data_IF_133347920741
#
_entry.id   IF_133347920741
#
_cell.length_a   1.000
_cell.length_b   1.000
_cell.length_c   1.000
_cell.angle_alpha   90.00
_cell.angle_beta   90.00
_cell.angle_gamma   90.00
#
_symmetry.space_group_name_H-M   'P 1'
#
loop_
_entity.id
_entity.type
_entity.pdbx_description
1 polymer ?
#
# COMPACT_ATOMS: atom_id res chain seq x y z
N UNK A 1 20.49 -0.10 17.52
CA UNK A 1 21.88 0.54 16.63
C UNK A 1 22.93 -1.19 16.72
N UNK A 2 22.63 -1.68 17.92
CA UNK A 2 23.70 -2.58 17.90
C UNK A 2 22.87 -4.28 16.94
N UNK A 3 21.65 -3.87 16.51
CA UNK A 3 21.44 -5.22 15.89
C UNK A 3 21.98 -4.65 14.09
N UNK A 4 22.50 -3.90 13.78
CA UNK A 4 22.53 -3.52 12.21
C UNK A 4 24.00 -3.85 12.26
N UNK A 5 24.56 -3.75 13.10
CA UNK A 5 26.43 -3.91 13.06
C UNK A 5 26.62 -5.79 13.13
N UNK A 6 25.61 -6.69 13.85
CA UNK A 6 26.07 -7.54 14.05
C UNK A 6 25.99 -8.54 12.39
N UNK A 7 25.48 -8.17 11.58
CA UNK A 7 25.16 -8.37 10.31
C UNK A 7 26.08 -8.45 9.44
N UNK A 8 27.49 -8.09 9.89
CA UNK A 8 29.00 -7.38 9.00
C UNK A 8 29.97 -8.41 9.51
N UNK A 9 30.15 -9.59 10.45
CA UNK A 9 31.19 -9.79 10.97
C UNK A 9 31.30 -11.27 10.73
N UNK A 10 30.23 -12.38 9.97
CA UNK A 10 30.28 -13.56 9.80
C UNK A 10 29.97 -13.42 8.35
N UNK A 11 30.82 -14.20 7.49
CA UNK A 11 31.18 -15.29 6.72
C UNK A 11 32.20 -15.28 5.63
N UNK A 12 33.27 -15.59 5.99
CA UNK A 12 34.29 -16.46 4.59
C UNK A 12 33.68 -17.87 4.72
N UNK A 13 34.00 -18.08 3.45
CA UNK A 13 33.95 -19.30 3.02
C UNK A 13 32.78 -19.18 1.33
N UNK A 14 33.78 -19.73 0.37
CA UNK A 14 33.35 -20.17 -1.10
C UNK A 14 32.00 -21.21 -0.86
N UNK A 15 31.17 -21.05 -2.01
CA UNK A 15 30.44 -22.06 -2.65
C UNK A 15 29.62 -21.43 -3.53
N UNK A 16 30.02 -21.93 -5.15
CA UNK A 16 29.42 -21.44 -6.18
C UNK A 16 27.89 -22.11 -6.52
N UNK A 17 27.34 -21.64 -8.02
CA UNK A 17 26.68 -22.12 -8.89
C UNK A 17 24.76 -21.70 -8.31
N UNK A 18 23.88 -21.75 -9.45
CA UNK A 18 23.87 -21.05 -10.96
C UNK A 18 22.43 -20.56 -11.40
N UNK A 19 22.64 -19.92 -12.40
CA UNK A 19 21.48 -20.14 -13.33
C UNK A 19 21.53 -18.68 -14.64
N UNK A 20 22.32 -18.98 -15.82
CA UNK A 20 21.46 -18.70 -17.09
C UNK A 20 21.42 -17.55 -17.18
N UNK A 21 22.69 -16.66 -17.52
CA UNK A 21 22.46 -15.36 -18.45
C UNK A 21 24.00 -15.19 -18.65
N UNK A 22 24.51 -14.79 -19.99
CA UNK A 22 26.32 -14.30 -20.53
C UNK A 22 26.54 -13.29 -19.31
N UNK A 23 27.75 -13.51 -18.57
CA UNK A 23 28.41 -13.58 -17.63
C UNK A 23 27.52 -13.71 -16.04
N UNK A 24 28.36 -14.40 -15.29
CA UNK A 24 27.63 -14.22 -13.77
C UNK A 24 27.90 -12.92 -13.18
N UNK A 25 26.94 -12.56 -12.15
CA UNK A 25 27.27 -11.02 -12.06
C UNK A 25 28.52 -10.47 -11.17
N UNK A 26 29.08 -9.55 -11.29
CA UNK A 26 30.81 -9.77 -10.70
C UNK A 26 30.37 -9.25 -9.36
N UNK A 27 30.55 -10.07 -7.90
CA UNK A 27 30.46 -9.90 -6.67
C UNK A 27 31.05 -8.82 -6.19
N UNK A 28 30.25 -7.83 -6.03
CA UNK A 28 30.75 -6.51 -5.42
C UNK A 28 30.94 -6.35 -4.03
N UNK A 29 30.00 -7.55 -3.08
CA UNK A 29 29.70 -7.45 -2.13
C UNK A 29 30.93 -6.99 -0.95
N UNK A 30 31.98 -7.69 -1.22
CA UNK A 30 33.45 -7.33 -0.15
C UNK A 30 33.77 -5.95 -1.13
N UNK A 31 33.46 -5.17 -1.72
CA UNK A 31 34.37 -4.11 -2.77
C UNK A 31 33.49 -2.71 -2.04
N UNK A 32 35.01 -1.79 -2.13
CA UNK A 32 34.28 -0.43 -2.08
C UNK A 32 33.17 0.17 -2.37
N UNK A 33 32.85 -0.07 -3.93
CA UNK A 33 31.19 0.78 -4.40
C UNK A 33 30.26 -0.03 -3.33
N UNK A 34 30.11 -1.75 -3.16
CA UNK A 34 29.24 -2.40 -2.50
C UNK A 34 29.09 -1.70 -0.90
N UNK A 35 30.07 -1.36 0.13
CA UNK A 35 29.94 -0.97 0.82
C UNK A 35 29.39 0.59 0.97
N UNK A 36 29.57 1.52 -0.11
CA UNK A 36 29.22 2.76 -0.58
C UNK A 36 27.90 3.23 -1.15
N UNK A 37 27.20 1.94 -1.25
CA UNK A 37 25.81 1.29 -1.89
C UNK A 37 24.74 1.22 -0.42
N UNK A 38 25.74 0.35 0.17
CA UNK A 38 24.75 -0.13 1.70
C UNK A 38 24.63 1.11 2.28
N UNK A 39 25.71 2.23 2.23
CA UNK A 39 25.39 3.41 3.25
C UNK A 39 24.61 4.70 2.40
N UNK A 40 24.77 4.92 1.08
CA UNK A 40 23.97 5.69 0.61
C UNK A 40 22.50 4.88 0.47
N UNK A 41 22.28 3.80 0.50
CA UNK A 41 21.04 3.28 0.69
C UNK A 41 20.37 3.57 1.89
N UNK A 42 21.05 3.49 3.20
CA UNK A 42 20.66 3.40 4.15
C UNK A 42 20.60 5.02 4.98
N UNK A 43 21.42 5.77 4.39
CA UNK A 43 21.58 7.14 4.45
C UNK A 43 20.16 7.38 4.08
N UNK A 44 19.33 7.11 2.76
CA UNK A 44 18.30 7.82 1.92
C UNK A 44 17.15 7.43 2.68
N UNK A 45 17.13 5.86 3.24
CA UNK A 45 16.05 5.04 3.99
C UNK A 45 15.71 5.70 5.22
N UNK A 46 16.75 6.54 5.88
CA UNK A 46 16.83 7.29 7.23
C UNK A 46 16.52 8.22 6.83
N UNK A 47 16.65 8.92 5.95
CA UNK A 47 15.88 10.12 5.56
C UNK A 47 14.50 10.30 5.26
N UNK A 48 13.65 9.17 4.52
CA UNK A 48 12.63 9.07 4.73
C UNK A 48 11.91 8.70 5.85
N UNK A 49 12.62 7.78 6.49
CA UNK A 49 11.58 7.84 7.94
C UNK A 49 11.77 9.03 9.16
N UNK A 50 12.83 10.13 8.41
CA UNK A 50 12.65 11.33 9.19
C UNK A 50 11.66 12.37 7.89
N UNK A 51 10.72 11.98 7.26
CA UNK A 51 10.11 12.38 6.20
C UNK A 51 9.00 13.65 7.08
N UNK A 52 8.78 13.26 8.56
CA UNK A 52 7.53 14.48 8.87
C UNK A 52 8.87 15.18 9.75
N UNK A 53 9.52 14.87 10.27
CA UNK A 53 10.71 16.13 11.16
C UNK A 53 11.31 16.95 10.43
N UNK A 54 11.83 16.74 9.11
CA UNK A 54 12.59 17.40 7.77
C UNK A 54 11.91 17.79 7.01
N UNK A 55 10.22 17.01 6.62
CA UNK A 55 9.74 17.73 5.65
C UNK A 55 10.03 18.16 4.46
N UNK A 56 10.92 16.46 4.34
CA UNK A 56 11.53 16.33 2.95
C UNK A 56 10.76 15.41 2.06
N UNK A 57 9.99 15.37 1.20
CA UNK A 57 9.57 14.56 0.94
C UNK A 57 10.39 13.18 0.76
N UNK A 58 9.88 11.76 0.97
CA UNK A 58 10.43 10.43 0.50
C UNK A 58 11.07 10.53 -0.70
N UNK A 59 10.26 10.82 -2.01
CA UNK A 59 11.16 10.57 -3.33
C UNK A 59 12.32 10.91 -3.53
N UNK A 60 12.77 12.38 -3.02
CA UNK A 60 13.59 13.16 -3.09
C UNK A 60 15.14 12.23 -2.41
N UNK A 61 15.25 11.44 -1.68
CA UNK A 61 16.78 11.07 -1.14
C UNK A 61 16.76 9.80 -1.83
N UNK A 62 15.69 8.88 -2.47
CA UNK A 62 15.34 7.56 -3.03
C UNK A 62 16.04 7.79 -3.89
N UNK A 63 15.74 8.84 -4.58
CA UNK A 63 15.50 9.13 -6.20
C UNK A 63 17.23 9.33 -6.75
N UNK A 64 17.94 10.15 -5.66
CA UNK A 64 19.15 10.37 -5.81
C UNK A 64 20.18 9.22 -5.65
N UNK A 65 19.68 8.43 -4.36
CA UNK A 65 20.57 6.90 -3.92
C UNK A 65 20.38 6.56 -5.09
N UNK A 66 19.31 5.59 -5.98
CA UNK A 66 19.09 4.74 -6.94
C UNK A 66 20.34 5.31 -8.22
N UNK A 67 20.47 7.18 -8.51
CA UNK A 67 21.20 7.42 -9.50
C UNK A 67 22.51 7.21 -9.21
N UNK A 68 23.05 7.50 -7.88
CA UNK A 68 24.29 7.71 -7.48
C UNK A 68 24.81 5.68 -7.65
N UNK A 69 24.13 5.38 -7.07
CA UNK A 69 24.44 3.38 -6.89
C UNK A 69 24.67 3.12 -8.44
N UNK A 70 23.48 3.23 -9.32
CA UNK A 70 23.21 3.03 -10.69
C UNK A 70 24.79 3.38 -11.69
N UNK A 71 24.79 4.88 -11.33
CA UNK A 71 25.77 5.48 -11.70
C UNK A 71 27.29 4.66 -11.95
N UNK A 72 27.89 4.32 -10.05
CA UNK A 72 28.77 3.53 -9.77
C UNK A 72 28.62 2.61 -10.40
N UNK A 73 27.68 1.46 -10.60
CA UNK A 73 27.63 0.19 -11.01
C UNK A 73 28.06 0.63 -12.48
N UNK A 74 27.49 1.15 -13.47
CA UNK A 74 27.69 1.33 -14.97
C UNK A 74 29.10 1.93 -15.25
N UNK A 75 29.83 2.32 -14.07
CA UNK A 75 31.16 2.51 -13.89
C UNK A 75 31.82 1.48 -13.95
N UNK A 76 31.55 0.47 -12.75
CA UNK A 76 32.16 -0.66 -12.26
C UNK A 76 32.38 -1.96 -13.89
N UNK A 77 31.39 -1.81 -14.07
CA UNK A 77 30.43 -2.38 -15.44
C UNK A 77 31.00 -2.47 -16.64
N UNK A 78 31.17 -1.25 -17.12
CA UNK A 78 31.85 -0.95 -17.88
C UNK A 78 33.83 -0.69 -18.18
N UNK A 79 34.49 -0.56 -17.05
CA UNK A 79 35.72 -0.85 -16.33
C UNK A 79 35.71 -2.19 -16.91
N UNK A 80 35.04 -3.50 -16.44
CA UNK A 80 35.40 -4.86 -16.65
C UNK A 80 34.64 -5.18 -17.89
N UNK A 81 34.09 -4.37 -19.17
CA UNK A 81 33.71 -4.71 -19.93
C UNK A 81 32.34 -5.81 -20.24
N UNK A 82 31.45 -5.64 -19.33
CA UNK A 82 30.51 -6.29 -18.89
C UNK A 82 29.28 -5.55 -18.74
N UNK A 83 29.29 -3.91 -19.46
CA UNK A 83 28.26 -3.00 -19.81
C UNK A 83 26.87 -3.21 -19.60
N UNK A 84 26.77 -4.35 -20.72
CA UNK A 84 25.32 -5.34 -20.86
C UNK A 84 24.68 -5.85 -20.00
N UNK A 85 25.57 -6.96 -18.56
CA UNK A 85 24.77 -6.93 -17.81
C UNK A 85 24.16 -5.81 -16.68
N UNK A 86 24.93 -5.23 -16.72
CA UNK A 86 24.55 -3.96 -15.79
C UNK A 86 23.09 -2.88 -16.58
N UNK A 87 23.70 -2.82 -18.05
CA UNK A 87 22.29 -2.95 -18.77
C UNK A 87 20.87 -3.64 -18.78
N UNK A 88 21.32 -4.82 -18.74
CA UNK A 88 20.30 -5.78 -18.77
C UNK A 88 19.31 -5.66 -17.31
N UNK A 89 20.43 -5.84 -16.15
CA UNK A 89 19.15 -5.46 -15.02
C UNK A 89 18.84 -4.35 -14.96
N UNK A 90 19.33 -3.21 -15.28
CA UNK A 90 18.57 -1.62 -15.25
C UNK A 90 17.04 -1.90 -15.75
N UNK A 91 17.29 -2.15 -17.30
CA UNK A 91 16.29 -2.87 -17.92
C UNK A 91 14.65 -3.23 -17.50
N UNK A 92 15.39 -4.10 -16.73
CA UNK A 92 14.27 -4.97 -16.23
C UNK A 92 14.09 -4.72 -15.25
N UNK A 93 14.61 -4.07 -14.21
CA UNK A 93 14.01 -3.47 -12.89
C UNK A 93 13.12 -1.89 -13.49
N UNK A 94 13.55 -1.45 -14.26
CA UNK A 94 12.38 -0.36 -15.49
C UNK A 94 11.28 -1.16 -15.54
N UNK A 95 11.51 -2.05 -16.28
CA UNK A 95 10.13 -2.61 -16.78
C UNK A 95 9.29 -3.33 -15.80
N UNK A 96 9.66 -3.70 -14.60
CA UNK A 96 9.03 -3.87 -13.34
C UNK A 96 8.12 -3.01 -12.85
N UNK A 97 9.17 -1.76 -13.04
CA UNK A 97 8.30 -0.27 -12.05
C UNK A 97 7.66 0.27 -13.33
N UNK A 98 7.77 0.21 -14.14
CA UNK A 98 7.06 0.66 -15.82
C UNK A 98 5.24 -0.21 -15.66
N UNK A 99 5.33 -1.55 -15.38
CA UNK A 99 4.40 -2.10 -15.04
C UNK A 99 2.99 -1.79 -13.99
N UNK A 100 4.26 -1.97 -12.64
CA UNK A 100 3.98 -1.29 -11.27
C UNK A 100 3.12 0.44 -11.78
N UNK A 101 4.21 1.41 -11.95
CA UNK A 101 3.18 2.15 -11.67
C UNK A 101 2.11 2.84 -12.56
N UNK A 102 2.23 2.13 -13.76
CA UNK A 102 0.57 2.18 -14.92
C UNK A 102 -0.34 1.66 -14.28
N UNK A 103 -0.09 0.33 -13.31
CA UNK A 103 -1.16 -0.10 -12.79
C UNK A 103 -2.07 0.75 -11.41
N UNK A 104 -0.40 1.31 -10.89
CA UNK A 104 -1.01 2.12 -9.91
C UNK A 104 -1.32 3.54 -10.34
N UNK A 105 -1.07 4.03 -10.75
CA UNK A 105 -1.78 5.17 -11.67
C UNK A 105 -2.72 5.56 -12.25
N UNK A 106 -3.80 4.11 -12.41
CA UNK A 106 -5.22 3.78 -12.90
C UNK A 106 -6.24 3.92 -11.84
N UNK A 107 -5.36 3.10 -10.63
CA UNK A 107 -6.29 2.24 -9.53
C UNK A 107 -6.20 4.11 -8.69
N UNK A 108 -5.07 5.12 -8.58
CA UNK A 108 -5.17 6.57 -7.59
C UNK A 108 -6.04 6.99 -8.64
N UNK A 109 -6.28 7.20 -10.02
CA UNK A 109 -7.07 7.62 -10.82
C UNK A 109 -8.76 7.63 -10.15
N UNK A 110 -9.27 6.65 -10.16
CA UNK A 110 -10.23 5.72 -9.75
C UNK A 110 -10.67 6.61 -8.03
N UNK A 111 -9.58 6.35 -7.49
CA UNK A 111 -9.91 6.78 -5.91
C UNK A 111 -9.71 8.49 -5.95
N UNK A 112 -9.11 8.74 -6.78
CA UNK A 112 -9.16 10.54 -6.89
C UNK A 112 -10.17 10.48 -7.64
N UNK A 113 -11.26 9.73 -8.78
CA UNK A 113 -12.17 10.07 -8.94
C UNK A 113 -13.66 9.99 -8.03
N UNK A 114 -13.20 9.53 -7.28
CA UNK A 114 -14.82 8.47 -6.51
C UNK A 114 -14.47 9.92 -5.19
N UNK A 115 -13.33 10.15 -4.91
CA UNK A 115 -13.19 11.77 -3.62
C UNK A 115 -13.85 12.79 -4.29
N UNK A 116 -13.15 12.95 -5.22
CA UNK A 116 -14.05 14.26 -6.32
C UNK A 116 -15.12 14.19 -6.28
N UNK A 117 -15.81 13.46 -6.56
CA UNK A 117 -17.25 12.72 -6.51
C UNK A 117 -18.12 12.49 -5.45
N UNK A 118 -17.20 12.60 -3.89
CA UNK A 118 -17.68 13.18 -3.06
C UNK A 118 -18.42 11.82 -2.01
N UNK A 119 -17.86 10.67 -2.84
CA UNK A 119 -18.59 9.08 -2.54
C UNK A 119 -18.28 8.96 -0.80
N UNK A 120 -16.61 9.26 -0.65
CA UNK A 120 -16.11 9.19 0.41
C UNK A 120 -16.58 10.21 1.84
N UNK A 121 -16.96 11.55 1.17
CA UNK A 121 -17.84 12.45 2.32
C UNK A 121 -19.33 12.08 2.04
N UNK A 122 -19.93 11.19 1.85
CA UNK A 122 -21.08 10.75 2.21
C UNK A 122 -21.54 9.78 2.41
N UNK A 123 -20.65 8.57 2.53
CA UNK A 123 -20.33 7.44 3.43
C UNK A 123 -19.65 8.27 4.98
N UNK A 124 -18.96 8.97 4.93
CA UNK A 124 -18.96 10.14 6.73
C UNK A 124 -20.16 10.36 6.86
N UNK A 125 -21.23 11.43 6.11
CA UNK A 125 -22.47 11.54 6.52
C UNK A 125 -23.43 10.87 7.31
N UNK A 126 -23.39 9.72 6.09
CA UNK A 126 -23.87 8.39 6.54
C UNK A 126 -23.67 7.56 7.75
N UNK A 127 -22.64 7.18 8.10
CA UNK A 127 -22.20 7.15 9.47
C UNK A 127 -22.46 7.99 10.69
N UNK A 128 -22.06 9.22 10.31
CA UNK A 128 -22.57 10.25 11.59
C UNK A 128 -23.73 10.20 11.52
N UNK A 129 -25.39 10.36 10.36
CA UNK A 129 -26.12 10.38 10.65
C UNK A 129 -26.69 9.58 11.57
N UNK A 130 -26.61 8.19 11.45
CA UNK A 130 -26.98 7.19 12.47
C UNK A 130 -27.03 7.16 13.72
N UNK A 131 -26.35 7.75 14.86
CA UNK A 131 -26.33 8.12 15.93
C UNK A 131 -25.65 6.81 16.51
N UNK A 132 -24.76 6.46 16.31
CA UNK A 132 -24.24 5.37 16.65
C UNK A 132 -22.90 5.41 17.92
N UNK A 133 -22.72 4.73 19.17
CA UNK A 133 -22.16 5.14 20.01
C UNK A 133 -21.06 4.85 19.72
N UNK A 134 -19.42 5.57 20.68
CA UNK A 134 -17.90 5.22 20.02
C UNK A 134 -17.82 3.98 19.91
N UNK A 135 -18.08 3.22 20.61
CA UNK A 135 -17.86 1.60 20.52
C UNK A 135 -18.20 0.95 19.21
N UNK A 136 -19.76 0.83 18.80
CA UNK A 136 -20.33 0.59 17.41
C UNK A 136 -19.74 1.63 16.24
N UNK A 137 -19.07 2.48 16.54
CA UNK A 137 -18.42 3.36 15.86
C UNK A 137 -16.94 2.96 15.53
N UNK A 138 -16.65 2.13 16.41
CA UNK A 138 -14.68 1.59 16.38
C UNK A 138 -15.20 0.50 15.53
N UNK A 139 -16.19 -0.39 15.59
CA UNK A 139 -16.46 -1.52 14.89
C UNK A 139 -16.64 -1.02 13.08
N UNK A 140 -17.58 -0.34 12.97
CA UNK A 140 -18.38 0.45 11.88
C UNK A 140 -16.77 0.87 10.70
N UNK A 141 -15.94 1.59 11.80
CA UNK A 141 -15.09 2.08 10.80
C UNK A 141 -13.90 0.98 11.07
N UNK A 142 -13.61 0.52 11.72
CA UNK A 142 -12.98 -0.77 11.11
C UNK A 142 -13.47 -2.01 10.32
N UNK A 143 -14.51 -2.54 10.30
CA UNK A 143 -14.96 -3.17 9.42
C UNK A 143 -14.99 -2.66 7.94
N UNK A 144 -15.24 -1.37 7.83
CA UNK A 144 -15.53 -0.61 6.52
C UNK A 144 -14.13 -0.85 6.02
N UNK A 145 -13.22 0.12 7.03
CA UNK A 145 -12.03 -0.39 6.58
C UNK A 145 -11.39 -1.29 5.81
N UNK A 146 -11.56 -2.74 6.45
CA UNK A 146 -10.97 -4.00 6.44
C UNK A 146 -12.35 -4.40 5.00
N UNK A 147 -12.80 -3.76 4.77
CA UNK A 147 -13.64 -3.84 3.41
C UNK A 147 -13.57 -2.97 2.33
N UNK A 148 -12.78 -1.68 2.73
CA UNK A 148 -12.73 -1.13 1.70
C UNK A 148 -11.23 -1.25 0.93
N UNK A 149 -10.51 -2.01 2.04
CA UNK A 149 -8.77 -1.86 1.53
C UNK A 149 -8.50 -2.26 0.75
N UNK A 150 -9.14 -3.89 0.17
CA UNK A 150 -9.08 -4.92 -0.74
C UNK A 150 -8.94 -3.90 -2.58
N UNK A 151 -9.92 -3.02 -2.12
CA UNK A 151 -10.10 -2.12 -3.17
C UNK A 151 -9.42 -0.76 -3.45
N UNK A 152 -9.01 -0.23 -2.67
CA UNK A 152 -8.92 0.81 -2.23
C UNK A 152 -7.56 0.83 -1.35
N UNK A 153 -6.63 1.51 -2.09
CA UNK A 153 -5.16 1.90 -1.57
C UNK A 153 -5.23 1.60 0.14
N UNK A 154 -4.24 1.15 1.59
CA UNK A 154 -4.39 1.32 2.86
C UNK A 154 -4.21 2.60 3.32
N UNK A 155 -3.69 3.60 2.61
CA UNK A 155 -3.84 4.77 3.14
C UNK A 155 -4.44 5.72 2.82
N UNK A 156 -5.54 5.49 1.25
CA UNK A 156 -6.67 6.29 1.50
C UNK A 156 -7.49 6.18 2.65
N UNK A 157 -7.99 4.32 2.56
CA UNK A 157 -8.69 3.99 3.56
C UNK A 157 -8.35 4.37 4.63
N UNK A 158 -7.71 4.62 5.31
CA UNK A 158 -7.04 4.89 6.38
C UNK A 158 -7.51 6.66 6.68
N UNK A 159 -6.79 7.40 6.03
CA UNK A 159 -7.06 9.06 6.01
C UNK A 159 -8.75 9.08 5.75
N UNK A 160 -9.33 8.63 5.02
CA UNK A 160 -10.74 8.54 4.94
C UNK A 160 -11.24 8.15 6.10
N UNK A 161 -11.31 6.87 6.66
CA UNK A 161 -11.74 6.29 8.35
C UNK A 161 -11.27 7.25 9.59
N UNK A 162 -10.06 8.13 9.27
CA UNK A 162 -9.55 9.02 10.31
C UNK A 162 -10.50 10.35 10.14
N UNK A 163 -10.65 10.83 9.30
CA UNK A 163 -11.46 11.84 9.13
C UNK A 163 -12.76 11.85 9.86
N UNK A 164 -13.57 10.41 9.36
CA UNK A 164 -15.15 10.26 10.28
C UNK A 164 -14.50 10.32 11.64
N UNK A 165 -13.81 9.59 12.02
CA UNK A 165 -13.14 9.61 13.46
C UNK A 165 -13.29 10.60 14.44
N UNK A 166 -11.91 11.58 13.92
CA UNK A 166 -11.68 12.53 13.89
C UNK A 166 -13.11 13.72 14.52
N UNK A 167 -14.00 13.29 13.28
CA UNK A 167 -15.47 14.35 13.12
C UNK A 167 -16.05 13.86 14.59
N UNK A 168 -16.30 12.54 14.68
CA UNK A 168 -16.95 12.06 15.83
C UNK A 168 -16.46 12.25 16.84
N UNK A 169 -14.86 11.65 17.14
CA UNK A 169 -14.51 11.07 18.05
C UNK A 169 -14.46 12.93 18.75
N UNK A 170 -14.48 14.23 18.41
CA UNK A 170 -14.38 15.38 19.09
C UNK A 170 -13.02 15.33 20.10
N UNK A 171 -13.48 15.74 21.53
CA UNK A 171 -12.13 16.23 22.44
C UNK A 171 -12.47 14.64 22.94
N UNK A 172 -12.26 13.78 22.48
CA UNK A 172 -12.00 12.29 23.16
C UNK A 172 -10.81 11.49 22.39
N UNK A 173 -9.46 12.23 22.72
CA UNK A 173 -8.64 11.51 22.57
C UNK A 173 -7.54 9.99 22.47
N UNK A 174 -8.63 9.59 23.72
CA UNK A 174 -8.19 8.03 23.96
C UNK A 174 -9.53 7.20 22.99
N UNK A 175 -10.64 7.84 22.40
CA UNK A 175 -11.40 7.13 21.49
C UNK A 175 -10.99 7.66 20.04
N UNK A 176 -10.32 8.63 19.78
CA UNK A 176 -9.79 8.77 18.51
C UNK A 176 -8.11 8.16 18.21
N UNK A 177 -7.41 7.52 19.34
CA UNK A 177 -6.08 7.30 19.13
C UNK A 177 -6.55 5.42 18.45
N UNK A 178 -7.42 4.84 19.66
CA UNK A 178 -7.93 3.50 19.40
C UNK A 178 -8.26 3.28 18.17
N UNK A 179 -9.25 4.42 17.85
CA UNK A 179 -9.81 4.04 16.74
C UNK A 179 -8.88 4.07 15.45
N UNK A 180 -7.66 5.08 15.30
CA UNK A 180 -7.06 5.41 14.48
C UNK A 180 -5.87 3.84 14.61
N UNK A 181 -5.47 3.26 15.62
CA UNK A 181 -4.52 2.12 15.36
C UNK A 181 -5.92 1.14 15.04
N UNK A 182 -6.74 1.09 15.08
CA UNK A 182 -7.83 -0.26 14.58
C UNK A 182 -8.29 0.15 12.95
N UNK A 183 -8.43 1.03 12.62
CA UNK A 183 -8.50 1.50 11.16
C UNK A 183 -7.14 1.13 10.25
N UNK A 184 -5.80 1.56 10.91
CA UNK A 184 -4.44 0.82 10.65
C UNK A 184 -4.73 -0.53 10.47
N UNK A 185 -4.47 -1.42 11.69
CA UNK A 185 -5.08 -2.59 11.29
C UNK A 185 -5.28 -3.14 10.34
N UNK A 186 -7.16 -2.45 10.33
CA UNK A 186 -7.68 -3.31 9.49
C UNK A 186 -7.89 -2.83 8.09
N UNK A 187 -7.01 -1.83 7.89
CA UNK A 187 -6.83 -1.44 6.42
C UNK A 187 -6.09 -2.32 5.98
N UNK A 188 -4.75 -2.20 6.72
CA UNK A 188 -3.57 -3.43 6.33
C UNK A 188 -3.76 -4.75 5.89
N UNK A 189 -4.76 -5.41 6.82
CA UNK A 189 -5.08 -6.38 7.28
C UNK A 189 -6.24 -7.02 6.35
N UNK A 190 -7.18 -6.17 5.42
CA UNK A 190 -8.03 -6.11 4.60
C UNK A 190 -7.16 -5.90 3.41
N UNK A 191 -6.34 -5.15 3.22
CA UNK A 191 -5.37 -5.48 1.76
C UNK A 191 -5.09 -6.67 1.64
N UNK A 192 -4.19 -6.94 2.51
CA UNK A 192 -3.63 -8.32 2.51
C UNK A 192 -3.94 -9.77 2.01
N UNK A 193 -5.52 -9.98 1.46
CA UNK A 193 -6.19 -11.01 1.10
C UNK A 193 -6.37 -10.70 -0.16
N UNK A 194 -6.45 -9.33 -1.08
CA UNK A 194 -6.82 -9.30 -2.43
C UNK A 194 -5.58 -8.51 -3.12
N UNK A 195 -4.93 -8.76 -4.75
CA UNK A 195 -3.93 -8.35 -4.98
C UNK A 195 -4.22 -6.66 -5.53
N UNK A 196 -5.32 -6.47 -5.39
CA UNK A 196 -5.45 -4.65 -5.35
C UNK A 196 -5.81 -4.03 -3.98
N UNK A 197 -5.59 -4.90 -3.10
CA UNK A 197 -5.64 -4.17 -1.61
C UNK A 197 -3.87 -3.46 -1.22
N UNK A 198 -3.45 -3.74 -1.17
CA UNK A 198 -1.82 -3.72 -1.17
C UNK A 198 -0.83 -3.19 -1.93
N UNK A 199 0.00 -2.38 -2.85
CA UNK A 199 1.40 -2.84 -3.31
C UNK A 199 2.26 -4.09 -3.60
N UNK A 200 2.57 -4.11 -2.09
CA UNK A 200 2.83 -4.98 -2.09
C UNK A 200 2.36 -6.37 -1.98
N UNK A 201 0.39 -6.54 -2.11
CA UNK A 201 0.25 -7.88 -2.82
C UNK A 201 0.03 -7.68 -4.31
N UNK A 202 0.01 -6.75 -4.77
CA UNK A 202 0.03 -6.49 -6.31
C UNK A 202 1.29 -6.58 -6.76
N UNK A 203 2.66 -6.43 -6.28
CA UNK A 203 3.47 -7.04 -6.77
C UNK A 203 3.92 -8.37 -6.52
N UNK A 204 3.44 -8.99 -5.63
CA UNK A 204 3.55 -10.66 -5.60
C UNK A 204 2.46 -11.10 -6.77
N UNK A 205 1.49 -10.70 -7.18
CA UNK A 205 0.82 -11.29 -8.29
C UNK A 205 1.47 -10.68 -9.83
N UNK A 206 1.77 -9.56 -9.69
CA UNK A 206 2.43 -8.97 -10.97
C UNK A 206 4.00 -10.21 -11.58
N UNK A 207 4.47 -10.52 -10.43
CA UNK A 207 5.51 -11.46 -10.15
C UNK A 207 5.49 -13.21 -10.73
N UNK A 208 3.68 -13.25 -10.78
CA UNK A 208 3.14 -14.49 -11.00
C UNK A 208 3.33 -15.61 -10.21
N UNK A 209 4.07 -14.88 -8.88
CA UNK A 209 3.88 -15.96 -7.73
C UNK A 209 2.76 -16.69 -6.97
N UNK A 210 1.51 -15.72 -6.77
CA UNK A 210 0.44 -16.20 -5.99
C UNK A 210 -0.88 -15.73 -7.33
N UNK A 211 -1.64 -16.34 -7.58
CA UNK A 211 -2.59 -15.89 -8.25
C UNK A 211 -3.83 -15.66 -7.82
N UNK A 212 -4.99 -14.60 -8.49
CA UNK A 212 -5.92 -14.09 -7.91
C UNK A 212 -6.53 -14.80 -7.01
N UNK A 213 -6.81 -16.31 -7.49
CA UNK A 213 -7.84 -17.25 -6.61
C UNK A 213 -7.22 -17.73 -5.02
N UNK A 214 -5.89 -17.72 -5.58
CA UNK A 214 -4.90 -18.35 -4.10
C UNK A 214 -4.95 -17.18 -3.18
N UNK A 215 -5.03 -15.78 -3.46
CA UNK A 215 -4.80 -14.90 -2.36
C UNK A 215 -6.37 -14.75 -1.53
N UNK A 216 -7.59 -15.90 -2.10
CA UNK A 216 -8.52 -15.95 -1.06
C UNK A 216 -8.78 -17.16 0.13
N UNK A 217 -7.30 -17.59 -0.03
CA UNK A 217 -6.74 -18.54 0.93
C UNK A 217 -6.11 -17.62 2.11
N UNK A 218 -5.90 -16.39 2.12
CA UNK A 218 -5.31 -15.23 3.60
C UNK A 218 -6.93 -14.55 4.14
N UNK A 219 -7.64 -14.66 3.47
CA UNK A 219 -8.95 -13.88 3.78
C UNK A 219 -9.42 -14.14 5.18
N UNK A 220 -9.02 -15.32 5.61
CA UNK A 220 -9.55 -16.15 7.05
C UNK A 220 -8.71 -15.57 8.00
N UNK A 221 -7.12 -15.73 7.96
CA UNK A 221 -5.96 -15.11 8.81
C UNK A 221 -5.92 -13.59 8.78
N UNK A 222 -6.30 -13.16 7.89
CA UNK A 222 -6.79 -11.70 7.70
C UNK A 222 -7.74 -10.97 8.79
N UNK A 223 -8.93 -11.83 8.15
CA UNK A 223 -10.02 -11.54 9.92
C UNK A 223 -9.51 -11.53 10.97
N UNK A 224 -8.66 -12.90 10.86
CA UNK A 224 -8.53 -12.70 12.47
C UNK A 224 -7.47 -11.81 12.92
N UNK A 225 -6.71 -11.35 12.16
CA UNK A 225 -5.51 -10.24 12.12
C UNK A 225 -6.15 -9.32 12.72
N UNK A 226 -7.11 -8.90 12.15
CA UNK A 226 -7.84 -7.52 12.52
C UNK A 226 -8.79 -8.19 13.70
N UNK A 227 -9.53 -8.72 13.98
CA UNK A 227 -10.79 -9.00 14.69
C UNK A 227 -10.07 -9.31 15.81
N UNK A 228 -9.06 -10.17 16.42
CA UNK A 228 -8.32 -10.15 17.66
C UNK A 228 -8.10 -8.78 18.30
N UNK A 229 -6.97 -8.38 17.77
CA UNK A 229 -6.68 -6.84 18.41
C UNK A 229 -8.03 -5.40 18.59
N UNK A 230 -8.75 -5.98 17.73
CA UNK A 230 -10.27 -5.12 17.80
C UNK A 230 -11.10 -5.28 18.83
N UNK A 231 -11.06 -6.69 18.95
CA UNK A 231 -12.16 -6.92 19.91
C UNK A 231 -11.59 -6.61 21.23
N UNK A 232 -10.33 -6.99 21.75
CA UNK A 232 -9.49 -6.37 22.93
C UNK A 232 -9.43 -4.90 23.26
N UNK A 233 -8.97 -4.35 21.92
CA UNK A 233 -9.07 -2.58 22.30
C UNK A 233 -10.52 -2.26 22.92
N UNK A 234 -11.54 -2.65 21.72
CA UNK A 234 -12.87 -2.36 21.92
C UNK A 234 -13.41 -2.58 23.44
N UNK A 235 -13.29 -3.28 23.99
CA UNK A 235 -13.44 -3.16 25.39
C UNK A 235 -13.04 -1.95 26.38
N UNK A 236 -11.67 -1.03 25.92
CA UNK A 236 -10.94 -0.02 26.26
C UNK A 236 -11.59 1.04 26.11
N UNK A 237 -13.24 1.20 25.41
CA UNK A 237 -13.76 2.22 24.45
C UNK A 237 -14.97 2.68 25.76
N UNK A 238 -15.54 3.55 25.50
CA UNK A 238 -16.62 4.18 26.43
C UNK A 238 -17.84 4.12 25.17
N UNK A 239 -19.02 4.00 25.87
CA UNK A 239 -20.26 3.61 25.12
C UNK A 239 -21.19 4.89 25.18
N UNK A 240 -20.05 6.33 25.20
CA UNK A 240 -20.80 7.47 25.02
C UNK A 240 -21.70 7.76 23.60
N UNK A 241 -22.42 8.21 23.34
CA UNK A 241 -23.09 8.73 22.47
C UNK A 241 -22.52 10.13 21.97
N UNK A 242 -21.61 10.14 20.87
CA UNK A 242 -20.79 11.70 20.40
C UNK A 242 -22.40 12.63 19.87
N UNK A 243 -21.84 13.80 20.68
CA UNK A 243 -22.41 15.08 20.09
C UNK A 243 -23.02 15.40 18.78
N UNK A 244 -23.17 14.46 17.65
CA UNK A 244 -22.57 15.00 16.31
C UNK A 244 -24.32 15.78 15.53
N UNK A 245 -23.87 17.01 15.20
CA UNK A 245 -24.65 17.84 13.93
C UNK A 245 -24.51 16.97 12.50
N UNK A 246 -25.79 16.55 12.13
CA UNK A 246 -26.57 15.77 10.82
C UNK A 246 -25.93 17.07 10.27
N UNK A 247 -24.33 17.05 9.02
CA UNK A 247 -24.63 17.66 8.14
C UNK A 247 -24.84 16.62 6.44
N UNK A 248 -25.70 17.13 5.90
CA UNK A 248 -26.03 16.89 4.79
C UNK A 248 -25.11 16.99 3.41
N UNK A 249 -24.44 15.97 3.08
CA UNK A 249 -23.26 15.52 1.97
C UNK A 249 -24.36 15.59 0.84
N UNK A 250 -24.08 16.05 -0.54
CA UNK A 250 -24.86 15.67 -2.06
C UNK A 250 -23.87 14.69 -2.54
N UNK A 251 -23.98 13.83 -2.47
CA UNK A 251 -22.72 12.81 -3.59
C UNK A 251 -23.20 13.80 -5.13
N UNK A 252 -21.75 13.48 -5.43
CA UNK A 252 -21.62 14.54 -7.14
C UNK A 252 -22.79 13.31 -7.85
N UNK A 253 -23.36 13.73 -9.21
CA UNK A 253 -23.82 12.85 -10.46
C UNK A 253 -22.57 11.87 -10.70
N UNK A 254 -22.79 10.49 -11.23
CA UNK A 254 -21.81 9.75 -11.86
C UNK A 254 -21.17 8.48 -10.38
N UNK A 255 -21.04 9.22 -9.03
CA UNK A 255 -20.17 8.63 -8.46
C UNK A 255 -20.64 6.83 -8.28
N UNK A 256 -21.66 6.62 -7.87
CA UNK A 256 -21.94 5.25 -7.79
C UNK A 256 -21.49 4.49 -9.20
N UNK A 257 -21.65 5.12 -10.34
CA UNK A 257 -20.94 4.65 -11.62
C UNK A 257 -19.54 4.47 -11.67
N UNK A 258 -18.77 5.36 -11.25
CA UNK A 258 -17.37 5.15 -10.80
C UNK A 258 -16.74 3.55 -10.44
N UNK A 259 -17.81 3.66 -8.97
CA UNK A 259 -17.46 2.00 -8.47
C UNK A 259 -17.41 1.04 -9.50
N UNK A 260 -18.50 1.22 -10.28
CA UNK A 260 -18.77 0.02 -10.81
C UNK A 260 -18.06 -0.43 -12.19
N UNK A 261 -17.17 1.36 -12.71
CA UNK A 261 -16.97 1.03 -14.21
C UNK A 261 -15.21 0.47 -13.30
N UNK A 262 -15.20 0.99 -12.02
CA UNK A 262 -13.40 0.32 -11.49
C UNK A 262 -13.80 -0.94 -11.60
N UNK A 263 -14.44 -1.65 -10.53
CA UNK A 263 -14.89 -3.28 -10.62
C UNK A 263 -15.08 -3.77 -11.77
N UNK A 264 -15.14 -2.98 -12.85
CA UNK A 264 -15.19 -3.63 -14.67
C UNK A 264 -13.72 -3.57 -14.86
N UNK A 265 -13.54 -2.35 -14.73
CA UNK A 265 -11.79 -2.55 -15.00
C UNK A 265 -10.90 -3.24 -14.33
N UNK A 266 -11.03 -3.78 -12.65
CA UNK A 266 -10.24 -4.92 -12.31
C UNK A 266 -10.98 -6.11 -12.42
N UNK A 267 -12.04 -6.42 -13.09
CA UNK A 267 -12.31 -7.81 -13.79
C UNK A 267 -11.86 -8.05 -15.08
N UNK A 268 -11.45 -6.85 -15.96
CA UNK A 268 -10.29 -6.54 -17.16
C UNK A 268 -9.28 -7.38 -16.46
N UNK A 269 -8.81 -6.31 -16.06
CA UNK A 269 -7.49 -6.24 -15.56
C UNK A 269 -6.76 -8.05 -15.35
N UNK A 270 -7.87 -8.84 -14.34
CA UNK A 270 -8.04 -10.12 -13.72
C UNK A 270 -8.12 -11.06 -14.85
N UNK A 271 -9.02 -10.60 -15.50
CA UNK A 271 -9.13 -11.41 -17.41
C UNK A 271 -8.04 -11.61 -18.23
N UNK A 272 -7.25 -10.08 -18.52
CA UNK A 272 -6.49 -10.21 -19.30
C UNK A 272 -4.93 -11.27 -18.57
N UNK A 273 -4.78 -10.98 -17.26
CA UNK A 273 -4.16 -12.19 -17.06
C UNK A 273 -4.09 -13.56 -16.91
N UNK A 274 -5.32 -13.73 -16.27
CA UNK A 274 -5.64 -15.32 -16.10
C UNK A 274 -6.17 -15.66 -17.49
N UNK A 275 -7.02 -15.11 -18.46
CA UNK A 275 -7.14 -15.80 -19.93
C UNK A 275 -6.41 -15.55 -20.68
N UNK A 276 -5.45 -14.31 -20.85
CA UNK A 276 -4.96 -14.21 -21.98
C UNK A 276 -2.84 -14.20 -21.77
N UNK A 277 -2.69 -14.44 -20.97
CA UNK A 277 -1.60 -14.30 -20.29
C UNK A 277 -0.90 -13.34 -20.46
N UNK A 278 -1.55 -12.13 -20.22
CA UNK A 278 -0.51 -10.72 -20.12
C UNK A 278 -0.36 -9.64 -19.37
N UNK A 279 0.10 -8.69 -19.01
CA UNK A 279 0.41 -8.11 -17.68
C UNK A 279 -0.78 -7.55 -17.26
N UNK A 280 -1.30 -7.85 -16.21
CA UNK A 280 -2.48 -7.07 -15.67
C UNK A 280 -2.38 -5.69 -16.16
N UNK A 281 -1.80 -4.86 -15.96
CA UNK A 281 -1.61 -3.33 -16.44
C UNK A 281 -2.32 -3.26 -17.83
N UNK A 282 -2.32 -3.96 -18.99
CA UNK A 282 -2.65 -4.19 -20.08
C UNK A 282 -4.84 -3.57 -19.88
N UNK A 283 -4.90 -4.35 -18.92
CA UNK A 283 -6.58 -4.70 -18.64
C UNK A 283 -6.65 -3.58 -17.48
N UNK A 284 -5.92 -2.99 -16.59
CA UNK A 284 -6.00 -1.55 -16.27
C UNK A 284 -6.01 -0.21 -16.84
N UNK A 285 -5.19 -0.62 -17.88
CA UNK A 285 -5.03 0.89 -19.18
C UNK A 285 -6.46 1.08 -19.68
N UNK A 286 -7.00 -0.38 -20.28
CA UNK A 286 -8.25 -0.70 -21.14
C UNK A 286 -9.30 0.16 -19.93
N UNK A 287 -8.93 -0.52 -18.87
CA UNK A 287 -10.05 -0.06 -17.74
C UNK A 287 -9.85 1.47 -17.22
N UNK A 288 -8.74 3.00 -17.76
CA UNK A 288 -8.99 3.72 -17.72
C UNK A 288 -9.61 4.77 -19.09
N UNK A 289 -9.26 3.93 -19.73
CA UNK A 289 -10.02 4.19 -21.02
C UNK A 289 -12.11 4.64 -20.70
N UNK A 290 -12.51 3.47 -20.10
CA UNK A 290 -13.66 3.22 -19.22
C UNK A 290 -14.10 4.83 -18.54
N UNK A 291 -13.05 4.93 -17.78
CA UNK A 291 -13.08 6.36 -17.19
C UNK A 291 -13.26 7.47 -17.74
N UNK A 292 -12.27 7.46 -19.03
CA UNK A 292 -12.46 8.64 -19.53
C UNK A 292 -13.44 8.57 -20.62
N UNK A 293 -14.25 7.66 -21.32
CA UNK A 293 -15.46 7.75 -21.94
C UNK A 293 -16.56 8.47 -21.19
N UNK A 294 -16.72 7.69 -19.79
CA UNK A 294 -17.38 8.52 -19.27
C UNK A 294 -17.39 9.94 -18.33
N UNK A 295 -16.02 9.42 -18.45
CA UNK A 295 -15.68 11.66 -18.18
C UNK A 295 -16.42 12.42 -19.18
N UNK A 296 -16.36 11.58 -20.64
CA UNK A 296 -16.61 12.54 -21.94
C UNK A 296 -18.14 12.61 -21.58
N UNK A 297 -18.99 11.68 -21.64
CA UNK A 297 -20.47 11.14 -21.26
C UNK A 297 -21.32 12.59 -20.25
N UNK A 298 -20.22 12.90 -19.06
CA UNK A 298 -20.49 12.99 -17.80
C UNK A 298 -20.45 14.62 -18.15
N UNK A 299 -19.34 15.14 -18.98
CA UNK A 299 -19.52 16.29 -19.58
C UNK A 299 -20.31 16.84 -20.82
N UNK A 300 -20.37 16.09 -21.81
CA UNK A 300 -21.07 16.27 -22.80
C UNK A 300 -22.83 16.46 -22.51
N UNK A 301 -23.17 15.87 -21.27
CA UNK A 301 -24.33 15.79 -20.74
C UNK A 301 -24.74 16.89 -19.26
N UNK A 302 -23.91 17.27 -18.78
CA UNK A 302 -23.74 18.53 -17.82
C UNK A 302 -24.85 19.40 -18.17
N UNK A 303 -24.86 20.56 -18.96
CA UNK A 303 -25.49 21.42 -19.50
C UNK A 303 -27.12 21.36 -19.58
N UNK A 304 -27.65 20.11 -20.08
CA UNK A 304 -28.93 19.30 -19.89
C UNK A 304 -29.59 18.88 -18.00
N UNK A 305 -28.22 18.38 -17.47
CA UNK A 305 -28.49 18.11 -16.06
C UNK A 305 -28.56 19.30 -15.06
N UNK A 306 -27.65 20.54 -15.66
CA UNK A 306 -28.22 21.51 -14.94
C UNK A 306 -29.28 22.72 -14.79
N UNK A 307 -29.81 22.74 -16.17
CA UNK A 307 -30.77 23.02 -16.63
C UNK A 307 -32.34 21.98 -15.77
N UNK A 308 -32.23 20.83 -15.73
CA UNK A 308 -33.23 20.06 -15.17
C UNK A 308 -33.16 20.47 -13.72
N UNK A 309 -31.67 20.43 -12.97
CA UNK A 309 -31.85 20.66 -11.56
C UNK A 309 -31.95 21.89 -11.60
N UNK A 310 -31.69 23.25 -12.45
CA UNK A 310 -32.25 24.58 -12.31
C UNK A 310 -33.94 25.04 -12.07
N UNK A 311 -34.16 23.94 -12.73
CA UNK A 311 -35.84 24.06 -13.29
C UNK A 311 -36.61 23.59 -11.44
N UNK A 312 -36.02 22.69 -11.16
CA UNK A 312 -36.51 21.91 -10.07
C UNK A 312 -36.67 22.99 -9.08
N UNK A 313 -34.79 23.34 -8.76
CA UNK A 313 -34.64 24.16 -7.52
C UNK A 313 -35.62 25.60 -7.79
N UNK A 314 -35.77 26.31 -8.83
CA UNK A 314 -36.68 27.25 -9.42
C UNK A 314 -37.73 27.27 -8.73
N UNK A 315 -38.70 25.81 -8.66
CA UNK A 315 -40.06 24.95 -8.65
C UNK A 315 -40.35 25.35 -7.17
N UNK A 316 -39.30 24.81 -6.41
CA UNK A 316 -39.29 24.89 -4.99
C UNK A 316 -38.52 26.05 -4.86
N UNK A 317 -38.22 27.11 -5.52
CA UNK A 317 -37.83 28.36 -4.95
C UNK A 317 -36.23 27.44 -3.28
N UNK A 318 -35.68 27.01 -4.30
CA UNK A 318 -34.59 26.78 -3.47
C UNK A 318 -33.44 27.60 -3.20
N UNK A 319 -32.97 29.03 -3.09
CA UNK A 319 -32.15 29.55 -3.79
C UNK A 319 -30.66 29.18 -3.18
N UNK A 320 -30.78 28.26 -1.85
CA UNK A 320 -29.76 27.30 -1.45
C UNK A 320 -28.48 26.41 -2.81
N UNK A 321 -30.03 26.23 -3.26
CA UNK A 321 -29.73 24.80 -4.48
C UNK A 321 -28.79 25.68 -5.43
N UNK A 322 -29.71 26.69 -6.10
CA UNK A 322 -29.89 27.69 -6.90
C UNK A 322 -28.30 28.01 -7.20
N UNK A 323 -27.18 28.72 -5.87
CA UNK A 323 -26.10 29.08 -6.10
C UNK A 323 -25.46 28.46 -6.28
N UNK A 324 -25.53 26.83 -5.37
CA UNK A 324 -24.27 25.61 -5.87
C UNK A 324 -24.66 25.38 -7.16
N UNK A 325 -25.74 25.56 -8.11
CA UNK A 325 -25.70 25.18 -9.21
C UNK A 325 -24.64 25.88 -10.47
N UNK A 326 -24.19 27.00 -9.92
CA UNK A 326 -23.60 27.96 -10.50
C UNK A 326 -22.01 28.00 -10.59
N UNK A 327 -21.67 26.75 -9.81
CA UNK A 327 -20.04 26.73 -9.41
C UNK A 327 -19.41 25.80 -9.44
N UNK A 328 -20.75 24.53 -10.74
CA UNK A 328 -20.10 23.45 -10.77
C UNK A 328 -19.14 23.16 -12.25
N UNK A 329 -18.16 22.55 -11.61
CA UNK A 329 -16.42 22.76 -12.14
C UNK A 329 -16.69 20.90 -13.00
N UNK A 330 -17.05 21.08 -14.24
CA UNK A 330 -16.92 19.91 -15.55
C UNK A 330 -16.03 18.63 -14.46
N UNK A 331 -16.24 17.26 -15.10
CA UNK A 331 -15.22 16.60 -14.58
C UNK A 331 -14.28 16.07 -15.46
N UNK A 332 -13.10 16.27 -14.85
CA UNK A 332 -11.42 16.05 -16.15
C UNK A 332 -10.81 14.91 -15.06
N UNK A 333 -10.71 13.82 -15.96
CA UNK A 333 -9.71 12.84 -16.02
C UNK A 333 -8.13 13.04 -15.89
N UNK A 334 -7.94 14.09 -16.67
CA UNK A 334 -6.62 14.49 -16.73
C UNK A 334 -6.08 15.46 -15.45
N UNK A 335 -7.31 16.04 -14.95
CA UNK A 335 -6.77 16.48 -13.32
C UNK A 335 -6.81 15.66 -12.97
N UNK A 336 -6.90 14.36 -12.75
CA UNK A 336 -7.01 13.53 -11.61
C UNK A 336 -5.91 12.98 -11.94
N UNK A 337 -5.55 12.48 -12.62
CA UNK A 337 -3.68 12.36 -13.34
C UNK A 337 -3.02 13.02 -12.47
N UNK A 338 -2.91 14.75 -12.67
CA UNK A 338 -2.34 15.25 -11.95
C UNK A 338 -2.59 15.89 -10.50
N UNK A 339 -3.23 15.02 -9.86
CA UNK A 339 -3.51 14.70 -8.83
C UNK A 339 -3.21 13.19 -7.83
N UNK A 340 -2.86 12.52 -8.78
CA UNK A 340 -2.17 11.55 -8.13
C UNK A 340 -0.76 11.20 -7.34
N UNK A 341 -0.67 10.44 -6.60
CA UNK A 341 0.45 10.68 -5.71
C UNK A 341 1.85 10.30 -6.48
N UNK A 342 2.34 11.23 -7.22
CA UNK A 342 3.51 11.27 -7.86
C UNK A 342 4.70 11.55 -7.17
N UNK A 343 4.55 11.89 -5.79
CA UNK A 343 5.66 11.68 -4.89
C UNK A 343 5.79 9.33 -4.33
N UNK A 344 4.63 9.12 -4.08
CA UNK A 344 4.65 7.90 -3.55
C UNK A 344 5.37 7.28 -5.41
N UNK A 345 4.84 7.31 -6.26
CA UNK A 345 5.30 6.61 -7.42
C UNK A 345 6.34 6.67 -7.46
N UNK A 346 7.19 8.18 -7.41
CA UNK A 346 8.59 8.85 -7.84
C UNK A 346 9.65 7.82 -6.72
N UNK A 347 8.84 7.57 -5.62
CA UNK A 347 9.37 6.40 -4.50
C UNK A 347 9.75 5.38 -4.67
N UNK A 348 8.95 4.75 -4.88
CA UNK A 348 8.68 3.17 -5.28
C UNK A 348 9.49 3.17 -6.66
N UNK A 349 9.96 4.15 -7.76
CA UNK A 349 10.90 4.35 -8.70
C UNK A 349 12.16 4.29 -7.85
N UNK A 350 13.08 5.21 -6.85
CA UNK A 350 13.58 4.85 -6.14
C UNK A 350 13.67 3.91 -5.33
N UNK A 351 13.21 2.96 -4.80
CA UNK A 351 12.97 1.91 -3.83
C UNK A 351 13.76 0.35 -4.84
N UNK A 352 12.66 0.35 -5.88
CA UNK A 352 12.84 -0.68 -7.48
C UNK A 352 14.06 -0.66 -7.52
N UNK A 353 15.26 0.33 -8.23
CA UNK A 353 16.21 1.15 -8.53
C UNK A 353 17.65 0.58 -7.84
N UNK A 354 16.98 1.35 -6.24
CA UNK A 354 18.16 1.07 -5.62
C UNK A 354 18.44 -0.63 -5.16
N UNK A 355 17.13 -1.34 -4.76
CA UNK A 355 16.85 -2.87 -4.29
C UNK A 355 17.90 -3.15 -5.75
N UNK A 356 17.10 -3.25 -7.01
CA UNK A 356 18.02 -3.66 -8.12
C UNK A 356 19.39 -3.81 -8.29
N UNK A 357 19.73 -2.73 -7.61
CA UNK A 357 21.28 -2.25 -7.71
C UNK A 357 21.81 -3.02 -6.58
N UNK A 358 21.40 -3.15 -5.46
CA UNK A 358 22.14 -3.99 -4.21
C UNK A 358 21.72 -5.24 -4.42
N UNK A 359 20.46 -5.75 -5.21
CA UNK A 359 20.65 -7.35 -5.96
C UNK A 359 21.95 -7.55 -6.80
N UNK A 360 22.02 -6.66 -7.95
CA UNK A 360 23.57 -6.47 -8.81
C UNK A 360 24.75 -6.97 -8.18
N UNK A 361 24.93 -6.14 -7.16
CA UNK A 361 26.30 -5.92 -6.35
C UNK A 361 26.25 -7.62 -5.60
N UNK A 362 25.17 -7.74 -5.70
CA UNK A 362 24.77 -9.65 -4.81
C UNK A 362 24.77 -10.06 -3.46
N UNK A 363 24.49 -8.80 -3.10
CA UNK A 363 23.89 -8.36 -1.21
C UNK A 363 22.34 -9.40 -0.98
N UNK A 364 21.30 -9.09 -2.45
CA UNK A 364 20.20 -9.58 -2.05
C UNK A 364 20.52 -11.41 -1.81
N UNK A 365 21.39 -12.15 -3.22
CA UNK A 365 21.40 -13.37 -3.28
C UNK A 365 22.02 -13.85 -2.10
N UNK A 366 23.06 -13.32 -0.94
CA UNK A 366 23.72 -13.14 0.05
C UNK A 366 22.40 -13.52 1.06
N UNK A 367 21.87 -12.67 1.28
CA UNK A 367 20.71 -12.77 1.96
C UNK A 367 19.51 -13.67 2.07
N UNK A 368 19.30 -13.95 0.67
CA UNK A 368 18.84 -14.93 0.11
C UNK A 368 19.08 -16.30 1.00
N UNK A 369 20.19 -16.74 0.23
CA UNK A 369 20.46 -18.00 0.97
C UNK A 369 21.18 -17.97 2.57
N UNK A 370 20.94 -17.24 3.16
CA UNK A 370 20.67 -17.40 4.81
C UNK A 370 19.39 -17.81 5.48
N UNK A 371 18.84 -16.82 4.29
CA UNK A 371 16.73 -16.71 4.97
C UNK A 371 16.22 -17.82 4.56
N UNK A 372 16.37 -18.40 3.22
CA UNK A 372 15.82 -19.39 2.33
C UNK A 372 15.89 -20.74 1.94
N UNK A 373 18.01 -20.84 2.06
CA UNK A 373 18.57 -21.98 2.43
C UNK A 373 18.71 -22.54 3.82
N UNK A 374 19.21 -21.76 4.29
CA UNK A 374 19.83 -21.98 5.69
C UNK A 374 19.08 -21.88 6.78
N UNK A 375 17.60 -21.27 6.80
CA UNK A 375 16.92 -21.02 7.73
C UNK A 375 15.92 -21.73 7.18
N UNK A 376 14.70 -22.16 7.74
CA UNK A 376 13.44 -22.66 7.85
C UNK A 376 12.17 -21.23 6.96
N UNK A 377 11.88 -21.33 5.51
CA UNK A 377 10.83 -20.50 4.71
C UNK A 377 10.03 -19.25 6.01
N UNK A 378 9.18 -20.30 6.82
CA UNK A 378 8.00 -19.80 7.76
C UNK A 378 8.71 -19.00 8.74
N UNK A 379 9.95 -19.29 9.73
CA UNK A 379 10.83 -18.56 10.19
C UNK A 379 11.08 -17.17 9.23
N UNK A 380 11.75 -17.50 8.32
CA UNK A 380 12.77 -16.38 7.81
C UNK A 380 11.13 -14.99 7.15
N UNK A 381 9.88 -15.55 6.96
CA UNK A 381 8.74 -14.73 6.33
C UNK A 381 8.30 -14.42 8.11
N UNK A 382 8.24 -14.78 8.91
CA UNK A 382 7.85 -14.20 9.95
C UNK A 382 8.71 -13.08 10.47
N UNK A 383 10.13 -13.33 10.27
CA UNK A 383 10.85 -12.44 10.66
C UNK A 383 10.81 -11.23 9.49
N UNK A 384 10.37 -11.38 8.09
CA UNK A 384 10.39 -10.17 7.34
C UNK A 384 9.12 -9.40 7.95
N UNK A 385 7.66 -9.71 7.97
CA UNK A 385 6.62 -9.24 8.76
C UNK A 385 6.95 -8.33 9.75
N UNK A 386 8.03 -8.80 10.62
CA UNK A 386 8.64 -8.45 12.03
C UNK A 386 9.24 -6.90 11.29
N UNK A 387 10.57 -7.32 10.66
CA UNK A 387 11.27 -6.30 10.02
C UNK A 387 9.98 -5.33 9.12
N UNK A 388 8.71 -5.07 8.39
CA UNK A 388 7.77 -4.42 8.28
C UNK A 388 7.38 -3.56 9.16
N UNK A 389 7.77 -3.70 10.40
CA UNK A 389 7.30 -2.62 11.35
C UNK A 389 7.86 -1.73 11.27
N UNK A 390 9.43 -2.00 10.71
CA UNK A 390 10.51 -0.71 11.27
C UNK A 390 10.71 -0.10 9.55
N UNK A 391 10.11 -0.67 9.02
CA UNK A 391 10.85 -0.80 7.02
C UNK A 391 9.42 -0.66 6.54
N UNK A 392 8.70 0.32 5.87
CA UNK A 392 7.59 0.32 5.08
C UNK A 392 7.72 -1.15 4.30
N UNK A 393 6.29 -1.65 4.53
CA UNK A 393 5.98 -3.01 3.72
C UNK A 393 6.36 -3.27 2.10
N UNK A 394 6.97 -1.96 1.37
CA UNK A 394 6.59 -1.72 -0.07
C UNK A 394 8.18 -2.32 -0.06
N UNK A 395 9.20 -2.07 0.13
CA UNK A 395 11.06 -1.99 0.05
C UNK A 395 11.21 -3.25 0.78
N UNK A 396 10.53 -3.96 1.38
CA UNK A 396 10.65 -5.23 2.25
C UNK A 396 10.30 -6.32 1.10
N UNK A 397 9.09 -6.29 0.37
CA UNK A 397 8.60 -7.14 -0.07
C UNK A 397 9.29 -6.86 -1.75
N UNK A 398 10.12 -6.01 -1.91
CA UNK A 398 10.31 -5.95 -3.31
C UNK A 398 11.46 -6.30 -2.91
N UNK A 399 12.03 -6.35 -1.89
CA UNK A 399 13.72 -6.98 -1.69
C UNK A 399 13.63 -8.71 -1.70
N UNK A 400 12.11 -9.03 -1.34
CA UNK A 400 11.84 -10.73 -1.32
C UNK A 400 12.03 -10.92 -2.71
N UNK A 401 10.96 -10.17 -3.49
CA UNK A 401 10.58 -10.79 -5.07
C UNK A 401 11.95 -10.76 -5.86
N UNK A 402 12.80 -9.58 -5.52
CA UNK A 402 14.16 -9.94 -6.03
C UNK A 402 15.17 -10.73 -5.97
N UNK A 403 15.28 -11.38 -4.64
CA UNK A 403 15.80 -12.33 -3.92
C UNK A 403 15.41 -14.03 -4.83
N UNK A 404 14.22 -13.90 -5.13
CA UNK A 404 13.33 -15.20 -5.50
C UNK A 404 13.73 -16.43 -4.99
N UNK A 405 13.70 -16.42 -4.15
CA UNK A 405 13.54 -17.69 -3.08
C UNK A 405 12.60 -18.66 -3.97
N UNK A 406 13.38 -19.98 -3.77
CA UNK A 406 12.54 -21.20 -4.04
C UNK A 406 11.58 -21.22 -2.57
N UNK A 407 10.27 -21.03 -2.53
CA UNK A 407 9.22 -21.51 -1.15
C UNK A 407 8.14 -21.81 -2.31
N UNK A 408 7.52 -22.56 -1.17
CA UNK A 408 6.22 -23.31 -1.48
C UNK A 408 4.78 -22.02 -1.48
N UNK A 409 3.90 -22.72 -2.46
CA UNK A 409 2.82 -21.38 -2.52
C UNK A 409 2.38 -21.10 -1.26
N UNK A 410 2.64 -21.61 -0.21
CA UNK A 410 1.59 -21.38 1.44
C UNK A 410 2.49 -20.74 2.08
N UNK A 411 4.59 -20.42 1.71
CA UNK A 411 4.98 -19.73 2.05
C UNK A 411 4.81 -17.78 1.56
N UNK A 412 5.13 -18.24 0.02
CA UNK A 412 4.51 -17.23 -0.51
C UNK A 412 3.30 -16.52 -0.29
N UNK A 413 2.29 -17.23 0.15
CA UNK A 413 1.05 -16.63 1.15
C UNK A 413 1.27 -15.87 2.88
N UNK A 414 2.57 -17.00 2.94
CA UNK A 414 2.97 -16.14 4.62
C UNK A 414 3.27 -15.08 4.28
N UNK A 415 4.63 -14.96 3.46
CA UNK A 415 5.35 -13.68 3.25
C UNK A 415 4.44 -12.50 3.11
N UNK A 416 3.40 -12.83 1.67
CA UNK A 416 2.37 -11.71 1.68
C UNK A 416 1.61 -11.34 2.73
N UNK A 417 1.35 -11.64 3.53
CA UNK A 417 0.65 -11.71 4.67
C UNK A 417 1.19 -11.09 6.02
N UNK A 418 2.61 -11.58 6.26
CA UNK A 418 3.11 -10.63 7.10
C UNK A 418 3.75 -9.82 6.85
N UNK A 419 4.67 -9.47 5.89
CA UNK A 419 4.71 -7.78 5.44
C UNK A 419 3.51 -7.30 4.82
N UNK A 420 2.35 -7.57 4.44
CA UNK A 420 1.33 -7.11 4.46
C UNK A 420 0.87 -6.07 5.63
N UNK A 421 0.27 -7.04 6.91
CA UNK A 421 -0.04 -7.09 8.02
C UNK A 421 1.22 -6.43 9.34
N UNK A 422 2.58 -6.74 9.13
CA UNK A 422 3.46 -6.46 10.30
C UNK A 422 4.02 -4.92 10.53
N UNK A 423 3.40 -4.24 9.04
CA UNK A 423 3.59 -2.96 9.39
C UNK A 423 2.58 -2.40 9.80
N UNK A 424 1.51 -3.01 10.78
CA UNK A 424 0.68 -2.31 11.74
C UNK A 424 1.18 -2.16 13.22
N UNK A 425 2.52 -3.42 13.04
CA UNK A 425 2.73 -3.41 14.46
C UNK A 425 3.11 -2.24 15.07
N UNK A 426 3.49 -1.42 14.51
CA UNK A 426 4.39 0.39 14.78
C UNK A 426 3.88 0.87 13.89
N UNK A 427 3.37 2.31 14.39
CA UNK A 427 2.59 3.54 13.30
C UNK A 427 3.72 4.18 12.74
N UNK A 428 4.90 3.45 12.78
CA UNK A 428 6.04 3.83 11.05
C UNK A 428 6.17 3.20 10.46
N UNK A 429 5.31 1.85 10.74
CA UNK A 429 6.14 0.31 9.88
C UNK A 429 4.76 0.80 8.40
N UNK A 430 4.13 1.69 8.58
CA UNK A 430 3.04 1.21 6.84
C UNK A 430 2.67 3.10 6.81
N UNK A 431 2.69 3.36 5.40
CA UNK A 431 2.27 4.53 4.79
C UNK A 431 1.09 5.03 5.25
N UNK A 432 0.00 4.41 6.21
CA UNK A 432 -1.17 4.42 6.45
C UNK A 432 -1.01 4.89 8.19
N UNK A 433 -0.15 4.63 9.03
CA UNK A 433 0.28 4.77 10.22
C UNK A 433 0.98 6.01 10.08
N UNK A 434 1.42 6.31 9.61
CA UNK A 434 2.55 7.56 9.41
C UNK A 434 1.32 8.65 8.90
N UNK A 435 0.51 8.74 8.08
CA UNK A 435 -0.01 9.43 7.97
C UNK A 435 -1.96 10.18 8.17
N UNK A 436 -1.67 9.22 9.17
CA UNK A 436 -2.82 9.06 10.40
C UNK A 436 -2.38 9.63 11.40
N UNK A 437 -1.01 9.42 11.70
CA UNK A 437 -0.25 10.48 12.90
C UNK A 437 -0.16 12.37 12.28
N UNK A 438 -0.17 12.27 11.32
CA UNK A 438 0.19 13.39 10.60
C UNK A 438 -1.57 13.74 10.49
N UNK A 439 -2.37 13.51 10.06
CA UNK A 439 -3.39 13.88 10.08
C UNK A 439 -4.70 14.45 11.51
N UNK A 440 -4.38 13.13 12.44
CA UNK A 440 -4.93 13.44 13.84
C UNK A 440 -3.38 13.69 14.89
N UNK A 441 -2.78 14.85 14.85
CA UNK A 441 -1.76 15.30 15.43
C UNK A 441 -2.11 15.21 16.99
N UNK A 442 -1.59 15.07 17.66
CA UNK A 442 -1.51 15.45 19.30
C UNK A 442 -2.89 14.28 20.02
N UNK A 443 -3.78 13.99 18.83
CA UNK A 443 -4.42 12.65 19.27
C UNK A 443 -4.27 11.46 18.81
N UNK A 444 -3.80 10.96 17.67
CA UNK A 444 -2.80 9.78 17.86
C UNK A 444 -1.29 9.82 17.60
N UNK A 445 -0.76 8.98 18.51
CA UNK A 445 0.87 9.54 18.51
C UNK A 445 1.78 7.99 18.39
N UNK A 446 2.95 8.27 17.82
CA UNK A 446 3.82 6.79 18.40
C UNK A 446 3.46 5.88 19.58
N UNK A 447 3.47 6.78 20.51
CA UNK A 447 3.85 6.15 21.53
C UNK A 447 2.22 5.76 22.14
N UNK A 448 1.74 6.48 21.85
CA UNK A 448 -0.20 5.62 21.96
C UNK A 448 0.01 4.56 21.29
N UNK A 449 0.44 4.42 20.06
CA UNK A 449 0.48 3.34 19.13
C UNK A 449 0.83 2.50 20.08
N UNK A 450 2.51 2.55 20.14
CA UNK A 450 3.29 1.91 20.75
C UNK A 450 2.74 0.58 22.05
N UNK A 451 1.71 1.53 23.01
CA UNK A 451 1.57 1.07 23.81
C UNK A 451 0.58 -0.24 23.64
N UNK A 452 -0.13 0.05 22.39
CA UNK A 452 -1.20 -1.51 22.21
C UNK A 452 -0.23 -2.50 21.28
N UNK A 453 0.82 -2.38 20.66
CA UNK A 453 1.73 -2.95 19.93
C UNK A 453 1.62 -4.58 20.70
N UNK A 454 1.64 -4.50 21.49
CA UNK A 454 1.57 -5.98 22.17
C UNK A 454 0.08 -6.94 22.05
N UNK A 455 -1.06 -5.92 22.05
CA UNK A 455 -2.26 -6.57 20.93
C UNK A 455 -2.50 -6.83 19.62
N UNK A 456 -1.58 -5.91 19.02
CA UNK A 456 -1.71 -6.39 17.48
C UNK A 456 -0.81 -7.51 17.13
N UNK A 457 0.50 -7.36 17.60
CA UNK A 457 1.07 -8.50 17.41
C UNK A 457 0.23 -9.82 18.66
N UNK A 458 -0.65 -10.11 19.16
CA UNK A 458 -1.33 -11.89 19.36
C UNK A 458 -2.25 -11.64 17.74
N UNK A 459 -2.67 -10.42 17.19
CA UNK A 459 -3.54 -10.27 16.29
C UNK A 459 -2.72 -11.12 14.78
N UNK A 460 -1.27 -10.71 14.94
CA UNK A 460 -0.26 -10.87 14.00
C UNK A 460 0.08 -12.54 13.92
N UNK A 461 0.48 -13.13 15.43
CA UNK A 461 0.74 -13.99 15.74
C UNK A 461 -0.69 -14.83 15.33
N UNK A 462 -1.64 -15.03 15.83
CA UNK A 462 -2.79 -15.54 15.86
C UNK A 462 -2.96 -15.88 14.31
N UNK A 463 -2.84 -14.51 13.41
CA UNK A 463 -3.36 -15.06 11.55
C UNK A 463 -2.26 -16.16 11.05
N UNK A 464 -1.11 -15.61 11.64
CA UNK A 464 0.00 -16.82 11.08
C UNK A 464 -0.27 -18.10 11.55
N UNK A 465 -0.91 -18.23 12.80
CA UNK A 465 -1.07 -19.69 13.18
C UNK A 465 -2.50 -20.29 12.19
N UNK A 466 -3.06 -19.46 12.38
CA UNK A 466 -4.58 -19.71 11.21
C UNK A 466 -4.20 -20.19 9.97
N UNK A 467 -3.24 -19.31 9.42
CA UNK A 467 -2.53 -19.30 7.61
C UNK A 467 -1.57 -20.99 7.89
N UNK A 468 -1.06 -21.32 8.97
CA UNK A 468 -0.07 -22.55 8.85
C UNK A 468 -1.09 -23.86 9.02
N UNK A 469 -2.34 -23.25 10.10
CA UNK A 469 -3.34 -24.72 10.47
C UNK A 469 -4.21 -25.36 9.20
N UNK A 470 -4.47 -23.70 8.42
CA UNK A 470 -5.90 -24.03 7.63
C UNK A 470 -5.51 -24.64 6.16
N UNK A 471 -4.45 -23.67 5.59
CA UNK A 471 -3.73 -23.74 4.72
C UNK A 471 -2.30 -24.54 4.45
N UNK A 472 -2.43 -26.17 5.82
CA UNK A 472 -1.76 -26.83 5.80
C UNK A 472 -0.89 -27.42 4.22
N UNK A 473 -2.00 -27.81 3.25
CA UNK A 473 -2.03 -28.60 2.18
C UNK A 473 -0.83 -27.79 1.72
N UNK A 474 -0.76 -26.16 1.36
CA UNK A 474 0.10 -25.42 0.52
C UNK A 474 1.42 -25.38 1.00
N UNK A 475 2.05 -26.22 1.91
CA UNK A 475 3.74 -25.97 2.92
C UNK A 475 4.29 -26.85 2.08
#
# INVERSE_FOLDING_TARGET
MKCLLAFVLLFSSNAFAAATGSGNPIDLTQSAVGYISLIIFAAAYTLVMLEEQLHLRKSKPVLLAAGLIWLMLGFVYSNAGEIEVAQSAIEHNLLEYAELMLFLLVAMTYISAMEERRLFDGLKAWIVGKGYDLRQLFWITGILSFFISPIADNLTTALLMCTVVLKIGGDNPRFINLACINIVVAANAGGAFSPFGDITTLMVWQAGLVSFSEFGALFVPSVINYVVPAFIMSLFIPKDKPDVVNEFVEIKRGAKRIVVLFLFTIVTAVGFHGLVHFPPVIGMMMGLAYLQFFGFYLRKTLPRSLARKRAVAQAKQDEAALKRLGSVIPFDVFRRVSHAEWDTLLFFYGVVMCVGGLSLIGYLTTISNVMYLQWDPIWANIIVGLLSALVDNIPVMFAVLTMQPEMSMGNWLLVTLTAGVGGSLLSLGSAAGVALMGQARGKYTFFGHLKWSPVIMLGYVAAIMCHLVINESLF
#
